data_IF_413462904536
#
_entry.id   IF_413462904536
#
_cell.length_a   1.000
_cell.length_b   1.000
_cell.length_c   1.000
_cell.angle_alpha   90.00
_cell.angle_beta   90.00
_cell.angle_gamma   90.00
#
_symmetry.space_group_name_H-M   'P 1'
#
loop_
_entity.id
_entity.type
_entity.pdbx_description
1 polymer ?
#
# COMPACT_ATOMS: atom_id res chain seq x y z
N UNK A 1 23.55 -8.29 -10.60
CA UNK A 1 23.52 -6.71 -10.21
C UNK A 1 23.30 -6.55 -8.72
N UNK A 2 24.25 -5.74 -8.53
CA UNK A 2 23.67 -5.12 -6.66
C UNK A 2 22.16 -5.14 -6.77
N UNK A 3 21.46 -5.83 -5.37
CA UNK A 3 20.45 -4.92 -5.49
C UNK A 3 20.00 -4.02 -5.37
N UNK A 4 18.52 -3.67 -5.59
CA UNK A 4 17.97 -2.62 -5.96
C UNK A 4 17.21 -1.79 -3.99
N UNK A 5 17.36 -2.69 -3.65
CA UNK A 5 16.85 -2.60 -2.02
C UNK A 5 17.59 -1.19 -1.53
N UNK A 6 19.03 -0.97 -1.92
CA UNK A 6 19.92 0.24 -0.97
C UNK A 6 19.23 1.38 -1.54
N UNK A 7 18.95 1.44 -2.75
CA UNK A 7 18.01 2.64 -3.43
C UNK A 7 16.93 2.79 -3.06
N UNK A 8 15.79 2.03 -2.78
CA UNK A 8 14.54 2.07 -2.23
C UNK A 8 15.21 2.32 -0.98
N UNK A 9 15.48 1.83 -0.30
CA UNK A 9 15.87 2.50 1.38
C UNK A 9 16.37 3.64 1.54
N UNK A 10 17.36 4.19 0.59
CA UNK A 10 17.68 5.75 0.82
C UNK A 10 16.47 6.40 0.11
N UNK A 11 15.58 6.41 -0.91
CA UNK A 11 14.71 6.88 -1.16
C UNK A 11 13.46 7.16 -0.12
N UNK A 12 12.95 5.96 0.64
CA UNK A 12 11.95 5.92 1.54
C UNK A 12 12.93 6.71 2.83
N UNK A 13 13.69 7.01 3.44
CA UNK A 13 14.45 7.58 4.58
C UNK A 13 14.17 8.97 4.04
N UNK A 14 14.79 9.81 3.05
CA UNK A 14 14.49 10.83 2.18
C UNK A 14 13.19 11.57 2.20
N UNK A 15 12.23 10.43 2.04
CA UNK A 15 11.05 10.54 1.81
C UNK A 15 10.56 10.91 3.07
N UNK A 16 10.90 9.59 4.46
CA UNK A 16 10.38 10.24 5.92
C UNK A 16 10.88 11.51 6.36
N UNK A 17 12.35 11.89 5.82
CA UNK A 17 12.71 13.38 6.36
C UNK A 17 11.64 14.24 6.06
N UNK A 18 12.05 14.42 4.62
CA UNK A 18 10.91 15.18 4.03
C UNK A 18 9.74 15.28 4.91
N UNK A 19 8.68 14.26 5.52
CA UNK A 19 7.63 14.32 6.18
C UNK A 19 7.71 14.42 7.60
N UNK A 20 8.92 14.79 7.77
CA UNK A 20 9.28 15.03 9.29
C UNK A 20 9.98 16.63 9.05
N UNK A 21 10.49 16.94 7.99
CA UNK A 21 10.80 18.01 8.09
C UNK A 21 9.27 19.40 7.75
N UNK A 22 8.28 18.79 6.98
CA UNK A 22 7.02 19.45 7.00
C UNK A 22 6.14 19.68 8.34
N UNK A 23 6.20 18.49 9.21
CA UNK A 23 5.63 18.47 10.48
C UNK A 23 6.21 19.84 11.23
N UNK A 24 7.33 19.78 10.93
CA UNK A 24 8.54 21.10 11.54
C UNK A 24 8.00 22.40 11.19
N UNK A 25 7.40 22.60 9.98
CA UNK A 25 7.79 23.51 9.30
C UNK A 25 9.20 24.10 8.94
N UNK A 26 9.89 22.85 8.36
CA UNK A 26 11.55 23.22 8.14
C UNK A 26 11.55 22.83 6.36
N UNK A 27 12.57 23.38 5.91
CA UNK A 27 12.70 23.69 4.48
C UNK A 27 12.84 22.11 4.01
N UNK A 28 12.55 21.26 3.05
CA UNK A 28 12.39 20.20 2.47
C UNK A 28 13.49 20.22 1.59
N UNK A 29 14.38 21.23 1.27
CA UNK A 29 15.20 21.26 0.16
C UNK A 29 16.36 20.88 0.35
N UNK A 30 17.24 20.83 1.74
CA UNK A 30 18.54 20.64 2.36
C UNK A 30 18.29 18.81 2.44
N UNK A 31 17.32 18.24 2.22
CA UNK A 31 17.30 16.79 2.33
C UNK A 31 17.76 16.37 1.22
N UNK A 32 19.34 15.40 1.66
CA UNK A 32 19.53 14.69 0.60
C UNK A 32 18.71 13.79 -0.14
N UNK A 33 18.72 13.26 -1.10
CA UNK A 33 17.54 12.48 -1.88
C UNK A 33 19.27 11.90 -3.11
N UNK A 34 18.89 10.71 -3.66
CA UNK A 34 20.08 10.01 -4.15
C UNK A 34 19.85 10.71 -6.26
N UNK A 35 21.05 10.94 -6.22
CA UNK A 35 20.89 11.56 -7.95
C UNK A 35 20.08 10.58 -8.44
N UNK A 36 19.82 9.34 -8.66
CA UNK A 36 18.80 8.60 -9.59
C UNK A 36 17.34 8.87 -9.01
N UNK A 37 16.65 9.63 -7.95
CA UNK A 37 15.69 9.71 -7.61
C UNK A 37 15.19 10.76 -7.54
N UNK A 38 15.91 12.45 -7.46
CA UNK A 38 16.31 13.61 -7.47
C UNK A 38 15.37 14.26 -8.45
N UNK A 39 14.89 13.80 -9.91
CA UNK A 39 13.88 13.92 -11.16
C UNK A 39 12.31 13.56 -9.73
N UNK A 40 12.13 12.74 -8.90
CA UNK A 40 10.92 12.60 -8.25
C UNK A 40 10.94 13.63 -6.76
N UNK A 41 12.11 14.48 -6.37
CA UNK A 41 11.61 15.26 -4.84
C UNK A 41 10.31 15.73 -4.87
N UNK A 42 9.97 16.21 -6.07
CA UNK A 42 8.39 17.51 -5.63
C UNK A 42 7.46 16.23 -5.54
N UNK A 43 7.17 15.01 -6.09
CA UNK A 43 6.29 13.98 -5.95
C UNK A 43 6.45 13.59 -4.44
N UNK A 44 7.42 13.54 -3.98
CA UNK A 44 7.95 12.78 -2.54
C UNK A 44 7.84 13.80 -1.54
N UNK A 45 7.79 15.14 -1.59
CA UNK A 45 7.10 16.23 -0.92
C UNK A 45 5.82 16.27 -0.84
N UNK A 46 5.19 16.24 -2.33
CA UNK A 46 3.68 16.19 -2.76
C UNK A 46 3.04 14.83 -1.40
N UNK A 47 3.52 13.90 -1.77
CA UNK A 47 3.38 12.27 -1.19
C UNK A 47 3.62 12.66 0.66
N UNK A 48 4.99 13.22 1.00
CA UNK A 48 4.70 13.48 2.68
C UNK A 48 3.61 14.99 3.01
N UNK A 49 3.38 15.82 2.56
CA UNK A 49 2.22 16.39 2.85
C UNK A 49 1.17 15.82 2.83
N UNK A 50 0.75 15.18 1.38
CA UNK A 50 -0.86 14.73 1.61
C UNK A 50 -0.78 13.60 3.02
N UNK A 51 -0.06 12.36 3.17
CA UNK A 51 0.32 11.39 4.67
C UNK A 51 0.01 12.63 5.93
N UNK A 52 0.93 13.51 6.16
CA UNK A 52 0.72 14.62 7.00
C UNK A 52 -0.79 15.17 7.07
N UNK A 53 -1.21 15.53 6.16
CA UNK A 53 -2.47 16.03 6.06
C UNK A 53 -3.44 15.32 7.11
N UNK A 54 -3.56 13.96 6.04
CA UNK A 54 -4.38 12.84 6.02
C UNK A 54 -4.42 12.58 7.44
N UNK A 55 -2.95 12.52 8.14
CA UNK A 55 -2.47 12.05 9.69
C UNK A 55 -3.37 13.04 11.00
N UNK A 56 -3.65 14.57 10.33
CA UNK A 56 -4.74 15.46 11.40
C UNK A 56 -6.25 15.14 10.77
N UNK A 57 -6.60 14.80 10.16
CA UNK A 57 -7.83 13.99 9.79
C UNK A 57 -8.28 12.94 10.02
N UNK A 58 -9.02 13.39 11.33
CA UNK A 58 -8.89 11.19 11.75
C UNK A 58 -10.51 11.29 11.82
N UNK A 59 -10.65 9.83 11.67
CA UNK A 59 -12.00 9.36 12.18
C UNK A 59 -11.98 7.85 13.30
N UNK A 60 -12.36 7.93 14.75
CA UNK A 60 -11.94 6.84 15.22
C UNK A 60 -13.00 5.43 14.99
N UNK A 61 -12.72 4.49 15.05
CA UNK A 61 -13.65 3.45 15.15
C UNK A 61 -13.39 2.88 16.71
N UNK A 62 -14.19 2.81 17.48
CA UNK A 62 -14.65 2.89 18.94
C UNK A 62 -14.64 0.85 18.96
N UNK A 63 -13.58 0.28 18.48
CA UNK A 63 -13.27 -1.04 18.54
C UNK A 63 -12.00 -0.94 18.27
N UNK A 64 -11.55 -2.43 19.35
CA UNK A 64 -10.30 -2.87 19.02
C UNK A 64 -9.79 -3.67 17.74
N UNK A 65 -9.09 -3.04 17.20
CA UNK A 65 -8.88 -3.84 15.74
C UNK A 65 -8.21 -5.41 16.14
N UNK A 66 -7.43 -5.66 17.15
CA UNK A 66 -6.69 -6.97 17.48
C UNK A 66 -8.00 -7.74 17.46
N UNK A 67 -9.00 -7.67 18.81
CA UNK A 67 -9.96 -8.23 18.87
C UNK A 67 -10.70 -8.69 17.81
N UNK A 68 -11.33 -7.63 16.81
CA UNK A 68 -11.67 -7.55 15.77
C UNK A 68 -11.28 -8.63 14.42
N UNK A 69 -9.76 -8.51 14.66
CA UNK A 69 -8.89 -9.61 13.74
C UNK A 69 -9.35 -11.07 14.44
N UNK A 70 -9.17 -11.00 15.46
CA UNK A 70 -9.30 -12.67 16.65
C UNK A 70 -10.15 -13.31 15.98
N UNK A 71 -11.92 -12.44 15.79
CA UNK A 71 -13.00 -12.92 15.80
C UNK A 71 -13.02 -13.39 14.16
N UNK A 72 -12.12 -12.45 13.22
CA UNK A 72 -12.35 -12.52 11.54
C UNK A 72 -11.21 -12.93 10.98
N UNK A 73 -11.00 -13.39 11.24
CA UNK A 73 -9.60 -14.16 10.70
C UNK A 73 -9.10 -15.47 10.03
N UNK A 74 -10.36 -16.10 10.17
CA UNK A 74 -10.70 -17.49 9.47
C UNK A 74 -11.65 -17.11 8.72
N UNK A 75 -12.74 -15.55 8.19
CA UNK A 75 -13.46 -15.54 7.03
C UNK A 75 -12.81 -14.92 6.48
N UNK A 76 -13.36 -14.89 5.07
CA UNK A 76 -13.00 -14.00 3.66
C UNK A 76 -13.60 -13.35 2.90
N UNK A 77 -15.00 -13.26 3.40
CA UNK A 77 -15.74 -12.34 3.20
C UNK A 77 -16.66 -13.09 2.84
N UNK A 78 -16.87 -14.53 2.16
CA UNK A 78 -18.33 -15.17 1.85
C UNK A 78 -18.87 -15.54 2.61
N UNK A 79 -19.49 -15.07 3.90
CA UNK A 79 -20.64 -15.59 4.25
C UNK A 79 -21.25 -14.39 4.93
N UNK A 80 -21.82 -13.62 4.16
CA UNK A 80 -23.07 -12.25 4.69
C UNK A 80 -23.92 -12.66 5.78
N UNK A 81 -23.73 -13.87 5.96
CA UNK A 81 -24.75 -13.78 7.44
C UNK A 81 -23.54 -13.33 9.06
N UNK A 82 -22.12 -13.74 8.41
CA UNK A 82 -21.22 -13.66 9.40
C UNK A 82 -20.59 -12.56 9.81
N UNK A 83 -20.47 -11.88 8.33
CA UNK A 83 -20.27 -10.33 7.94
C UNK A 83 -21.40 -9.22 8.95
N UNK A 84 -22.66 -9.38 8.71
CA UNK A 84 -23.41 -9.19 9.59
C UNK A 84 -23.02 -9.23 10.96
N UNK A 85 -23.51 -10.23 11.41
CA UNK A 85 -22.78 -10.57 13.00
C UNK A 85 -21.97 -9.63 13.39
N UNK A 86 -20.31 -9.75 12.48
CA UNK A 86 -19.67 -8.97 12.72
C UNK A 86 -19.68 -7.22 13.05
N UNK A 87 -20.40 -7.30 12.13
CA UNK A 87 -21.08 -5.23 11.80
C UNK A 87 -21.96 -5.25 13.21
N UNK A 88 -22.90 -6.17 13.99
CA UNK A 88 -23.28 -6.35 15.17
C UNK A 88 -22.82 -6.26 16.34
N UNK A 89 -21.65 -6.60 16.20
CA UNK A 89 -20.51 -6.89 17.53
C UNK A 89 -19.94 -5.85 17.29
N UNK A 90 -19.00 -5.48 16.60
CA UNK A 90 -18.26 -4.93 16.02
C UNK A 90 -18.48 -3.81 15.07
N UNK A 91 -19.14 -2.25 15.78
CA UNK A 91 -20.15 -1.58 15.50
C UNK A 91 -18.96 -0.68 14.33
N UNK A 92 -19.59 -0.36 13.35
CA UNK A 92 -18.85 0.95 12.06
C UNK A 92 -18.85 1.98 12.80
N UNK A 93 -18.09 2.93 11.94
CA UNK A 93 -17.86 4.19 11.74
C UNK A 93 -19.12 4.86 11.46
N UNK A 94 -19.93 5.46 11.74
CA UNK A 94 -21.48 6.06 11.49
C UNK A 94 -20.57 7.56 10.04
N UNK A 95 -20.25 7.22 9.06
CA UNK A 95 -19.59 7.95 7.99
C UNK A 95 -20.55 8.07 7.05
N UNK A 96 -22.09 9.30 7.30
CA UNK A 96 -22.97 8.98 6.15
C UNK A 96 -22.63 9.56 4.92
N UNK A 97 -21.34 10.25 4.39
CA UNK A 97 -21.20 10.52 3.26
C UNK A 97 -19.86 9.95 2.81
N UNK A 98 -19.85 10.27 1.18
CA UNK A 98 -18.47 9.15 0.55
C UNK A 98 -17.45 10.60 1.36
N UNK A 99 -16.19 9.96 1.76
CA UNK A 99 -15.47 10.46 1.96
C UNK A 99 -14.18 11.09 0.81
N UNK A 100 -14.34 12.05 0.73
CA UNK A 100 -13.33 12.58 -0.30
C UNK A 100 -11.70 13.62 -0.42
N UNK A 101 -11.86 13.85 1.31
CA UNK A 101 -10.32 14.19 1.80
C UNK A 101 -9.99 13.17 2.37
N UNK A 102 -7.93 13.81 2.38
CA UNK A 102 -7.43 12.64 3.16
C UNK A 102 -7.75 12.65 4.41
N UNK A 103 -7.87 11.78 4.75
CA UNK A 103 -7.37 11.25 6.66
C UNK A 103 -6.99 9.78 7.01
N UNK A 104 -6.85 9.56 7.99
CA UNK A 104 -6.46 8.18 8.79
C UNK A 104 -8.26 7.87 9.94
N UNK A 105 -7.89 6.80 9.37
CA UNK A 105 -8.73 5.98 10.30
C UNK A 105 -8.28 5.05 11.28
N UNK A 106 -8.37 5.07 12.93
CA UNK A 106 -8.14 4.56 13.56
C UNK A 106 -8.78 4.01 14.66
N UNK A 107 -8.16 2.71 14.98
CA UNK A 107 -9.15 2.40 16.32
C UNK A 107 -9.16 2.80 17.82
N UNK A 108 -9.61 2.36 18.87
CA UNK A 108 -10.03 2.44 19.94
C UNK A 108 -8.33 2.91 20.61
N UNK A 109 -7.56 2.07 20.50
CA UNK A 109 -6.02 1.85 20.77
C UNK A 109 -5.08 3.23 20.03
N UNK A 110 -6.21 3.94 19.17
CA UNK A 110 -5.15 4.85 17.88
C UNK A 110 -4.09 3.64 16.79
N UNK A 111 -4.83 2.12 16.84
CA UNK A 111 -3.77 1.86 15.82
C UNK A 111 -4.25 2.47 13.98
N UNK A 112 -3.38 2.71 13.45
CA UNK A 112 -3.58 3.54 11.99
C UNK A 112 -4.47 1.85 11.42
N UNK A 113 -5.68 1.94 10.94
CA UNK A 113 -5.95 0.68 10.28
C UNK A 113 -6.34 1.21 8.86
N UNK A 114 -6.69 2.13 8.70
CA UNK A 114 -6.32 2.81 6.69
C UNK A 114 -5.85 4.18 6.86
N UNK A 115 -5.23 5.23 5.93
CA UNK A 115 -4.78 5.98 5.42
C UNK A 115 -5.20 6.35 3.89
N UNK A 116 -5.95 7.16 3.82
CA UNK A 116 -6.88 7.65 2.54
C UNK A 116 -6.09 8.70 1.67
N UNK A 117 -5.44 8.74 0.46
CA UNK A 117 -4.69 9.85 0.16
C UNK A 117 -5.22 10.27 -1.36
N UNK A 118 -6.49 11.24 -1.35
CA UNK A 118 -6.54 11.40 -2.69
C UNK A 118 -5.85 12.04 -3.45
N UNK A 119 -5.59 11.86 -4.80
CA UNK A 119 -4.69 13.06 -5.70
C UNK A 119 -3.13 13.19 -5.66
N UNK A 120 -2.50 12.01 -4.75
CA UNK A 120 -1.42 12.29 -4.37
C UNK A 120 -0.17 12.33 -5.88
N UNK A 121 -0.82 11.25 -6.82
CA UNK A 121 -0.10 10.65 -7.90
C UNK A 121 -0.36 12.03 -9.20
N UNK A 122 0.92 12.27 -9.51
CA UNK A 122 0.62 13.56 -10.33
C UNK A 122 0.18 12.87 -11.98
N UNK A 123 -0.96 13.83 -12.39
CA UNK A 123 -1.35 13.28 -13.88
C UNK A 123 -0.48 13.19 -14.77
N UNK A 124 0.76 13.70 -14.94
CA UNK A 124 1.94 12.77 -16.23
C UNK A 124 2.10 11.27 -15.67
N UNK A 125 2.01 10.44 -14.36
CA UNK A 125 1.99 9.17 -13.79
C UNK A 125 0.89 8.34 -14.20
N UNK A 126 -0.06 9.16 -14.03
CA UNK A 126 -1.91 8.70 -14.28
C UNK A 126 -2.06 8.28 -15.85
N UNK A 127 -1.09 8.56 -16.98
CA UNK A 127 -1.43 8.37 -18.23
C UNK A 127 -1.19 7.00 -18.10
N UNK A 128 -2.29 6.12 -19.01
CA UNK A 128 -1.73 4.35 -19.29
C UNK A 128 -0.95 4.65 -20.68
N UNK A 129 0.41 4.31 -20.36
CA UNK A 129 1.25 4.10 -21.52
C UNK A 129 0.42 2.74 -21.82
N UNK A 130 0.27 2.68 -23.31
CA UNK A 130 0.49 1.21 -24.35
C UNK A 130 -0.69 0.56 -23.71
N UNK A 131 -0.94 -0.44 -24.06
CA UNK A 131 -2.15 -1.66 -23.71
C UNK A 131 -1.78 -2.24 -22.51
N UNK A 132 -1.87 -2.62 -21.55
CA UNK A 132 -1.26 -3.57 -20.77
C UNK A 132 -1.79 -4.48 -21.24
N UNK A 133 -1.13 -5.77 -21.27
CA UNK A 133 -1.37 -7.47 -21.64
C UNK A 133 -1.46 -8.21 -20.11
N UNK A 134 -2.47 -8.04 -20.16
CA UNK A 134 -2.47 -9.20 -18.87
C UNK A 134 -1.87 -10.52 -19.05
N UNK A 135 -1.14 -10.60 -17.71
CA UNK A 135 -0.60 -12.23 -17.83
C UNK A 135 -0.74 -12.35 -16.05
N UNK A 136 -1.36 -13.49 -15.60
CA UNK A 136 -1.91 -14.29 -14.86
C UNK A 136 -0.77 -14.17 -13.44
N UNK A 137 0.15 -14.70 -14.13
CA UNK A 137 1.81 -14.53 -13.41
C UNK A 137 2.63 -13.99 -14.18
N UNK A 138 3.69 -13.63 -13.39
CA UNK A 138 5.10 -12.55 -13.81
C UNK A 138 6.06 -14.18 -14.28
N UNK A 139 6.20 -15.35 -13.82
CA UNK A 139 6.91 -16.25 -14.74
C UNK A 139 6.35 -17.81 -14.17
N UNK A 140 7.02 -18.55 -14.32
CA UNK A 140 6.42 -19.96 -13.99
C UNK A 140 7.55 -20.61 -13.29
N UNK A 141 7.89 -20.86 -12.10
CA UNK A 141 8.90 -21.82 -12.01
C UNK A 141 9.31 -23.19 -12.95
N UNK A 142 10.47 -23.02 -13.21
CA UNK A 142 10.81 -24.44 -13.98
C UNK A 142 10.56 -24.19 -15.72
N UNK A 143 10.27 -22.70 -15.86
CA UNK A 143 9.70 -22.43 -17.23
C UNK A 143 10.64 -20.85 -17.89
N UNK A 144 10.70 -20.96 -18.90
CA UNK A 144 10.73 -20.30 -19.81
C UNK A 144 9.87 -18.98 -19.77
N UNK A 145 10.23 -17.85 -19.60
CA UNK A 145 8.88 -17.10 -19.50
C UNK A 145 8.17 -16.39 -21.02
N UNK A 146 6.89 -16.76 -20.85
CA UNK A 146 6.06 -16.68 -22.36
C UNK A 146 6.45 -14.79 -22.89
N UNK A 147 6.02 -15.02 -24.16
CA UNK A 147 6.53 -13.67 -24.34
C UNK A 147 5.68 -12.46 -23.61
N UNK A 148 4.02 -12.62 -23.18
CA UNK A 148 3.34 -11.53 -22.27
C UNK A 148 4.01 -11.14 -20.83
N UNK A 149 4.59 -12.66 -20.49
CA UNK A 149 5.30 -12.44 -19.13
C UNK A 149 6.40 -11.86 -19.19
N UNK A 150 7.34 -11.61 -20.23
CA UNK A 150 8.30 -10.69 -20.78
C UNK A 150 8.27 -9.39 -20.91
N UNK A 151 6.55 -9.09 -21.52
CA UNK A 151 6.48 -8.14 -21.79
C UNK A 151 5.54 -7.17 -20.10
N UNK A 152 5.43 -8.19 -19.36
CA UNK A 152 5.11 -7.96 -18.02
C UNK A 152 6.14 -7.57 -17.33
N UNK A 153 7.23 -8.35 -17.32
CA UNK A 153 8.65 -8.21 -16.80
C UNK A 153 9.03 -6.66 -17.04
N UNK A 154 9.24 -6.36 -18.52
CA UNK A 154 9.92 -5.00 -18.38
C UNK A 154 8.78 -3.93 -18.33
N UNK A 155 7.51 -4.19 -18.23
CA UNK A 155 6.70 -2.73 -17.86
C UNK A 155 6.93 -2.89 -16.05
N UNK A 156 6.57 -4.12 -15.73
CA UNK A 156 7.21 -3.76 -14.13
C UNK A 156 8.37 -2.82 -14.19
N UNK A 157 9.87 -2.80 -14.86
CA UNK A 157 11.18 -2.44 -14.39
C UNK A 157 10.71 -0.68 -14.90
N UNK A 158 9.71 -1.03 -16.00
CA UNK A 158 9.38 0.91 -16.66
C UNK A 158 8.89 1.35 -15.61
N UNK A 159 8.25 0.67 -14.20
CA UNK A 159 7.23 1.72 -13.42
C UNK A 159 8.54 2.10 -12.20
N UNK A 160 9.71 1.75 -12.55
CA UNK A 160 10.42 1.73 -11.25
C UNK A 160 10.08 3.44 -10.25
N UNK A 161 9.74 4.56 -10.96
CA UNK A 161 9.50 5.83 -10.39
C UNK A 161 8.38 5.59 -9.53
N UNK A 162 7.22 5.29 -10.07
CA UNK A 162 6.15 4.90 -9.49
C UNK A 162 6.12 3.91 -8.56
N UNK A 163 6.94 2.93 -8.43
CA UNK A 163 7.26 2.14 -7.22
C UNK A 163 8.09 2.97 -6.47
N UNK A 164 8.77 3.15 -6.53
CA UNK A 164 9.49 4.14 -5.94
C UNK A 164 8.26 5.13 -4.76
N UNK A 165 7.81 5.77 -5.36
CA UNK A 165 6.60 6.93 -4.70
C UNK A 165 5.87 5.85 -3.96
N UNK A 166 5.28 4.72 -4.13
CA UNK A 166 4.45 3.91 -3.62
C UNK A 166 5.20 2.88 -2.67
N UNK A 167 6.55 2.63 -2.71
CA UNK A 167 7.67 2.22 -1.51
C UNK A 167 7.53 3.43 -0.51
N UNK A 168 7.85 4.54 -1.02
CA UNK A 168 7.67 5.49 -0.02
C UNK A 168 6.70 5.76 0.74
N UNK A 169 5.34 5.89 0.23
CA UNK A 169 4.68 6.10 1.29
C UNK A 169 4.07 4.70 2.31
N UNK A 170 4.80 3.79 1.36
CA UNK A 170 4.81 2.31 2.87
C UNK A 170 6.15 3.31 3.98
N UNK A 171 7.44 3.70 3.68
CA UNK A 171 8.16 4.29 4.40
C UNK A 171 7.97 5.18 5.21
N UNK A 172 6.90 6.00 4.87
CA UNK A 172 6.35 7.41 5.74
C UNK A 172 5.25 6.39 6.93
N UNK A 173 4.54 5.87 6.08
CA UNK A 173 3.29 5.68 6.89
C UNK A 173 3.65 3.87 7.81
N UNK A 174 4.40 3.20 7.67
CA UNK A 174 4.90 2.06 7.88
C UNK A 174 6.10 1.44 8.19
N UNK A 175 7.19 2.67 8.35
CA UNK A 175 8.54 2.05 8.52
C UNK A 175 8.64 0.49 9.11
N UNK A 176 8.21 0.12 10.05
CA UNK A 176 8.82 -1.52 10.50
C UNK A 176 8.32 -2.04 9.54
N UNK A 177 7.02 -2.26 8.65
CA UNK A 177 6.80 -2.61 7.61
C UNK A 177 7.66 -2.77 6.27
N UNK A 178 8.20 -1.21 5.94
CA UNK A 178 8.79 -1.15 4.80
C UNK A 178 10.48 -1.90 4.84
N UNK A 179 10.99 -1.93 5.93
CA UNK A 179 12.30 -2.84 6.40
C UNK A 179 12.16 -3.54 6.38
N UNK A 180 11.25 -4.42 6.75
CA UNK A 180 11.31 -6.15 7.15
C UNK A 180 10.63 -6.75 5.43
N UNK A 181 9.91 -5.63 4.53
CA UNK A 181 9.96 -6.06 3.29
C UNK A 181 10.96 -5.78 2.78
N UNK A 182 12.31 -4.57 2.88
CA UNK A 182 13.43 -4.64 1.97
C UNK A 182 14.33 -5.66 2.37
N UNK A 183 14.29 -6.44 3.61
CA UNK A 183 15.48 -7.44 4.16
C UNK A 183 14.57 -9.10 3.36
N UNK A 184 13.28 -8.60 3.35
CA UNK A 184 12.85 -9.84 2.28
C UNK A 184 13.75 -9.76 0.84
N UNK A 185 13.33 -8.48 0.42
CA UNK A 185 13.75 -8.08 -0.83
C UNK A 185 15.26 -8.65 -0.93
N UNK A 186 16.23 -8.24 -0.42
CA UNK A 186 17.89 -8.30 0.22
C UNK A 186 18.17 -10.06 -0.04
N UNK A 187 17.31 -10.93 1.16
CA UNK A 187 17.32 -12.13 0.58
C UNK A 187 16.60 -12.67 -0.46
N UNK A 188 15.62 -12.07 -1.04
CA UNK A 188 15.05 -12.83 -2.33
C UNK A 188 16.40 -12.74 -3.63
N UNK A 189 17.27 -11.93 -3.49
CA UNK A 189 18.33 -11.39 -4.60
C UNK A 189 19.74 -12.67 -4.36
N UNK A 190 19.66 -13.22 -3.36
CA UNK A 190 20.21 -14.27 -2.74
C UNK A 190 20.18 -15.45 -3.33
N UNK A 191 18.39 -15.60 -3.58
CA UNK A 191 18.32 -16.87 -4.31
C UNK A 191 18.21 -16.57 -5.75
N UNK A 192 18.82 -18.05 -5.98
CA UNK A 192 19.37 -18.11 -7.41
C UNK A 192 17.80 -17.82 -8.25
N UNK A 193 17.21 -18.52 -7.83
CA UNK A 193 16.10 -18.50 -8.52
C UNK A 193 14.92 -17.49 -8.79
N UNK A 194 15.35 -16.28 -7.83
CA UNK A 194 14.47 -14.99 -7.67
C UNK A 194 14.99 -13.88 -7.70
N UNK A 195 16.55 -14.30 -7.67
CA UNK A 195 17.51 -13.14 -7.69
C UNK A 195 17.33 -12.33 -9.32
N UNK A 196 17.18 -12.84 -10.60
CA UNK A 196 17.30 -12.15 -11.63
C UNK A 196 15.85 -10.95 -11.58
N UNK A 197 14.66 -11.05 -11.24
CA UNK A 197 13.76 -10.37 -10.97
C UNK A 197 13.49 -9.59 -9.43
N UNK A 198 14.23 -9.70 -8.58
CA UNK A 198 14.13 -9.09 -7.46
C UNK A 198 15.08 -8.20 -7.39
N UNK A 199 16.09 -8.36 -8.17
CA UNK A 199 17.68 -6.95 -8.63
C UNK A 199 16.79 -5.70 -9.13
N UNK A 200 15.79 -6.30 -9.48
CA UNK A 200 15.16 -5.20 -11.38
C UNK A 200 13.54 -4.67 -9.90
N UNK A 201 13.55 -5.46 -9.00
CA UNK A 201 12.17 -5.34 -8.22
C UNK A 201 11.76 -3.55 -7.35
N UNK A 202 11.47 -2.64 -8.24
CA UNK A 202 11.35 -1.41 -7.17
C UNK A 202 10.23 -1.36 -6.25
N UNK A 203 9.88 -2.11 -5.74
CA UNK A 203 8.34 -2.20 -5.53
C UNK A 203 8.99 -2.53 -3.45
N UNK A 204 8.74 -1.88 -2.27
CA UNK A 204 8.88 -2.64 -1.26
C UNK A 204 7.77 -3.34 -0.51
N UNK A 205 6.89 -4.23 -1.43
CA UNK A 205 6.10 -5.23 -1.12
C UNK A 205 6.25 -6.35 -2.10
N UNK A 206 6.59 -7.43 -1.61
CA UNK A 206 6.69 -9.04 -1.94
C UNK A 206 5.91 -8.96 -3.50
N UNK A 207 4.72 -8.69 -3.94
CA UNK A 207 3.67 -9.23 -4.51
C UNK A 207 3.18 -7.79 -5.06
N UNK A 208 2.74 -7.30 -6.45
CA UNK A 208 2.41 -6.33 -7.09
C UNK A 208 0.83 -7.28 -7.96
N UNK A 209 -0.35 -6.59 -8.06
CA UNK A 209 -1.17 -7.18 -8.90
C UNK A 209 -1.77 -5.94 -9.82
N UNK A 210 -2.25 -6.11 -10.83
CA UNK A 210 -2.53 -5.18 -12.13
C UNK A 210 -4.21 -5.67 -12.05
N UNK A 211 -5.25 -4.95 -11.61
CA UNK A 211 -6.30 -5.21 -11.97
C UNK A 211 -7.08 -3.76 -12.34
N UNK A 212 -7.42 -4.44 -13.73
CA UNK A 212 -8.46 -4.05 -14.79
C UNK A 212 -9.78 -3.90 -15.21
N UNK A 213 -10.74 -2.96 -15.25
CA UNK A 213 -11.93 -3.03 -15.52
C UNK A 213 -12.85 -4.32 -14.35
N UNK A 214 -12.25 -4.26 -13.59
CA UNK A 214 -13.13 -5.30 -12.29
C UNK A 214 -13.59 -4.77 -11.21
N UNK A 215 -14.85 -5.56 -11.54
CA UNK A 215 -15.59 -5.37 -10.07
C UNK A 215 -14.82 -5.77 -9.62
N UNK A 216 -14.84 -5.34 -7.92
CA UNK A 216 -14.37 -6.41 -6.95
C UNK A 216 -15.07 -6.71 -5.38
N UNK A 217 -15.99 -7.79 -5.86
CA UNK A 217 -16.76 -7.75 -4.59
C UNK A 217 -16.60 -8.06 -3.08
N UNK A 218 -17.16 -7.83 -2.31
CA UNK A 218 -16.28 -8.25 -0.91
C UNK A 218 -15.86 -9.26 -0.52
N UNK A 219 -14.96 -8.80 0.02
CA UNK A 219 -13.67 -9.86 0.10
C UNK A 219 -12.46 -9.50 1.47
N UNK A 220 -11.96 -10.54 2.11
CA UNK A 220 -10.68 -10.50 2.58
C UNK A 220 -9.59 -10.81 2.12
N UNK A 221 -8.40 -10.53 1.62
CA UNK A 221 -6.95 -11.10 1.29
C UNK A 221 -6.31 -11.64 2.42
N UNK A 222 -6.68 -13.18 2.25
CA UNK A 222 -6.36 -14.42 3.00
C UNK A 222 -4.77 -14.88 2.71
N UNK A 223 -4.47 -14.37 1.60
CA UNK A 223 -3.30 -15.03 1.43
C UNK A 223 -2.43 -13.48 1.11
N UNK A 224 -2.78 -12.09 1.51
CA UNK A 224 -2.10 -11.20 1.53
C UNK A 224 -1.38 -10.52 2.97
N UNK A 225 -0.41 -9.87 3.20
CA UNK A 225 -0.97 -9.07 4.33
C UNK A 225 -0.87 -10.14 5.75
N UNK A 226 -1.12 -8.99 6.94
CA UNK A 226 -0.97 -9.66 8.56
C UNK A 226 -2.00 -8.36 8.85
N UNK A 227 -1.98 -9.06 10.40
CA UNK A 227 -2.95 -7.72 11.09
C UNK A 227 -1.79 -6.43 11.22
N UNK A 228 -0.71 -6.48 11.52
CA UNK A 228 0.28 -5.32 11.31
C UNK A 228 0.98 -4.95 10.10
N UNK A 229 0.36 -5.76 8.44
CA UNK A 229 0.75 -5.43 7.34
C UNK A 229 -0.20 -4.58 6.60
N UNK A 230 0.18 -3.57 6.01
CA UNK A 230 -0.82 -2.93 4.95
C UNK A 230 -0.29 -3.39 3.35
N UNK A 231 -1.30 -3.03 2.84
CA UNK A 231 -1.36 -3.38 1.76
C UNK A 231 -1.65 -2.26 1.06
N UNK A 232 -1.24 -1.66 -0.23
CA UNK A 232 -1.29 -0.35 -0.96
C UNK A 232 -2.21 -0.33 -2.20
N UNK A 233 -3.42 0.47 -2.43
CA UNK A 233 -3.77 0.19 -3.58
C UNK A 233 -3.72 1.61 -4.29
N UNK A 234 -3.38 1.93 -5.53
CA UNK A 234 -3.44 3.13 -6.45
C UNK A 234 -4.65 2.52 -7.58
N UNK A 235 -5.41 3.51 -7.22
CA UNK A 235 -6.22 3.80 -8.96
C UNK A 235 -5.83 5.05 -9.65
N UNK A 236 -5.92 4.04 -11.00
CA UNK A 236 -5.75 5.14 -12.07
C UNK A 236 -7.12 5.07 -13.06
N UNK A 237 -7.56 6.25 -13.56
CA UNK A 237 -8.23 6.58 -14.14
C UNK A 237 -9.30 6.48 -13.59
N UNK A 238 -10.57 5.59 -13.99
CA UNK A 238 -12.23 5.55 -13.64
C UNK A 238 -13.29 6.60 -13.72
N UNK A 239 -13.88 6.54 -13.18
CA UNK A 239 -14.95 7.84 -12.98
C UNK A 239 -15.30 8.52 -11.95
N UNK A 240 -15.71 9.99 -11.39
CA UNK A 240 -15.76 10.29 -9.75
C UNK A 240 -17.36 9.57 -9.04
N UNK A 241 -17.67 8.13 -9.30
CA UNK A 241 -18.56 7.28 -9.06
C UNK A 241 -17.62 5.98 -8.04
N UNK A 242 -16.53 5.80 -8.72
CA UNK A 242 -15.79 4.54 -8.49
C UNK A 242 -15.60 4.73 -6.88
N UNK A 243 -15.77 4.32 -5.94
CA UNK A 243 -15.86 3.62 -4.81
C UNK A 243 -14.69 2.50 -4.20
N UNK A 244 -13.92 2.99 -3.12
CA UNK A 244 -13.60 1.99 -2.25
C UNK A 244 -14.29 1.81 -0.54
N UNK A 245 -14.90 0.70 -0.64
CA UNK A 245 -15.70 0.51 0.63
C UNK A 245 -15.03 -0.30 1.47
N UNK A 246 -14.95 0.30 2.83
CA UNK A 246 -14.62 -0.98 3.96
C UNK A 246 -15.89 -1.07 4.84
N UNK A 247 -16.69 -2.44 4.34
CA UNK A 247 -17.97 -2.24 5.23
C UNK A 247 -17.69 -2.57 6.54
N UNK A 248 -16.58 -3.24 7.08
CA UNK A 248 -16.71 -3.83 8.71
C UNK A 248 -16.25 -2.29 9.35
N UNK A 249 -15.58 -1.33 8.85
CA UNK A 249 -14.95 -0.05 9.36
C UNK A 249 -16.26 0.76 8.82
N UNK A 250 -17.59 0.88 8.10
CA UNK A 250 -18.52 2.01 7.31
C UNK A 250 -18.01 2.94 6.82
N UNK A 251 -16.94 3.06 6.16
CA UNK A 251 -16.52 3.95 5.36
C UNK A 251 -16.44 3.51 3.68
N UNK A 252 -16.68 4.44 3.39
CA UNK A 252 -16.98 4.56 1.83
C UNK A 252 -15.71 5.72 1.43
N UNK A 253 -14.80 5.45 0.42
CA UNK A 253 -13.61 6.57 -0.10
C UNK A 253 -14.20 6.85 -1.91
N UNK A 254 -13.99 7.91 -2.09
CA UNK A 254 -14.18 8.51 -3.18
C UNK A 254 -12.62 8.09 -3.81
N UNK A 255 -12.62 6.64 -4.84
CA UNK A 255 -11.94 6.20 -5.67
C UNK A 255 -11.18 6.72 -7.19
N UNK A 256 -10.85 8.04 -6.99
CA UNK A 256 -10.77 8.51 -8.37
C UNK A 256 -9.37 8.48 -8.51
N UNK A 257 -8.72 8.80 -9.82
CA UNK A 257 -7.82 8.94 -10.49
C UNK A 257 -6.56 8.97 -9.85
N UNK A 258 -5.56 8.57 -9.17
CA UNK A 258 -4.15 8.88 -8.19
C UNK A 258 -4.44 8.84 -6.98
N UNK A 259 -5.71 7.98 -6.50
CA UNK A 259 -5.72 7.90 -5.05
C UNK A 259 -4.95 6.68 -4.62
N UNK A 260 -4.19 7.33 -3.36
CA UNK A 260 -3.56 6.18 -2.90
C UNK A 260 -4.47 5.77 -1.63
N UNK A 261 -4.81 4.38 -0.88
CA UNK A 261 -5.31 3.82 0.20
C UNK A 261 -4.24 2.75 0.46
N UNK A 262 -4.02 2.84 1.73
CA UNK A 262 -3.17 1.93 2.67
C UNK A 262 -4.42 1.50 3.57
N UNK A 263 -4.17 0.22 4.03
CA UNK A 263 -4.75 -0.28 4.84
C UNK A 263 -4.38 -1.94 4.86
N UNK A 264 -4.92 -2.91 5.84
CA UNK A 264 -4.54 -4.67 5.91
C UNK A 264 -6.14 -5.02 5.04
N UNK A 265 -5.67 -5.19 3.54
CA UNK A 265 -6.81 -6.39 3.15
C UNK A 265 -7.06 -7.41 3.83
N UNK A 266 -6.49 -7.73 4.85
CA UNK A 266 -6.23 -9.31 5.24
C UNK A 266 -6.97 -9.32 6.38
N UNK A 267 -7.01 -8.37 7.13
CA UNK A 267 -8.22 -7.88 7.82
C UNK A 267 -9.32 -7.04 7.90
N UNK A 268 -9.42 -6.32 6.91
CA UNK A 268 -10.93 -5.42 6.74
C UNK A 268 -11.62 -5.72 5.37
N UNK A 269 -12.40 -6.36 5.59
CA UNK A 269 -13.56 -6.41 4.29
C UNK A 269 -13.61 -5.30 3.66
N UNK A 270 -13.21 -5.65 2.24
CA UNK A 270 -13.46 -4.44 1.16
C UNK A 270 -13.80 -4.93 -0.05
N UNK A 271 -14.57 -3.76 -0.95
CA UNK A 271 -14.94 -4.14 -2.26
C UNK A 271 -14.69 -2.74 -2.60
N UNK A 272 -14.39 -2.99 -3.83
CA UNK A 272 -14.67 -1.51 -5.01
C UNK A 272 -15.74 -1.52 -6.23
N UNK A 273 -16.66 -0.81 -6.34
CA UNK A 273 -17.50 -0.51 -7.06
C UNK A 273 -17.64 -0.25 -8.29
N UNK A 274 -17.95 -1.09 -9.12
CA UNK A 274 -18.01 -0.80 -10.48
C UNK A 274 -17.38 0.68 -11.30
N UNK A 275 -16.71 0.75 -12.32
CA UNK A 275 -16.46 1.60 -13.08
C UNK A 275 -16.91 2.15 -14.61
N UNK A 276 -17.98 3.27 -15.14
CA UNK A 276 -18.01 3.50 -15.84
C UNK A 276 -17.33 3.43 -17.13
N UNK A 277 -15.81 4.11 -16.62
CA UNK A 277 -14.79 4.50 -17.43
C UNK A 277 -13.55 3.24 -17.30
N UNK A 278 -12.57 3.40 -18.10
CA UNK A 278 -11.30 2.69 -18.28
C UNK A 278 -10.60 2.91 -16.40
N UNK A 279 -10.43 1.56 -16.18
CA UNK A 279 -9.70 1.93 -14.63
C UNK A 279 -8.94 0.97 -14.34
N UNK A 280 -7.26 1.13 -13.75
CA UNK A 280 -6.78 -0.13 -13.39
C UNK A 280 -6.53 0.52 -11.70
N UNK A 281 -6.43 -0.80 -11.02
CA UNK A 281 -5.91 -0.54 -9.83
C UNK A 281 -3.97 -1.28 -9.91
N UNK A 282 -3.32 -0.47 -9.04
CA UNK A 282 -2.38 -1.33 -8.53
C UNK A 282 -2.35 -1.72 -7.23
N UNK A 283 -2.53 -2.67 -6.95
CA UNK A 283 -2.58 -3.38 -5.55
C UNK A 283 -0.89 -4.17 -5.26
N UNK A 284 -0.35 -3.12 -3.90
CA UNK A 284 1.42 -4.19 -3.82
C UNK A 284 0.62 -4.37 -2.05
N UNK A 285 1.36 -5.60 -1.93
CA UNK A 285 1.03 -6.29 -0.83
C UNK A 285 1.96 -7.09 0.02
N UNK A 286 2.77 -7.18 0.70
CA UNK A 286 3.60 -8.23 0.79
C UNK A 286 2.77 -9.62 1.53
N UNK A 287 3.48 -10.62 0.94
CA UNK A 287 2.81 -12.05 1.25
C UNK A 287 3.91 -12.57 2.76
N UNK A 288 3.04 -13.33 3.70
CA UNK A 288 3.74 -13.70 5.08
C UNK A 288 4.94 -14.88 4.90
N UNK A 289 3.95 -15.20 3.74
CA UNK A 289 5.02 -16.55 3.29
C UNK A 289 6.84 -16.47 3.60
N UNK A 290 6.52 -14.89 2.75
CA UNK A 290 7.88 -14.46 2.17
C UNK A 290 8.87 -14.68 3.50
N UNK A 291 8.04 -13.66 4.51
CA UNK A 291 8.52 -13.05 5.57
C UNK A 291 8.87 -14.68 6.79
N UNK A 292 7.99 -15.70 6.37
CA UNK A 292 7.99 -16.85 7.51
C UNK A 292 9.34 -17.85 6.08
N UNK A 293 9.47 -17.49 4.96
CA UNK A 293 10.30 -18.32 4.26
C UNK A 293 12.22 -18.16 5.23
N UNK A 294 11.90 -16.58 5.71
CA UNK A 294 13.41 -16.25 5.95
C UNK A 294 13.43 -15.91 7.38
N UNK A 295 12.69 -16.65 8.31
CA UNK A 295 12.56 -16.51 9.24
C UNK A 295 12.30 -15.02 10.13
N UNK A 296 11.83 -13.82 9.50
CA UNK A 296 11.76 -13.00 9.82
C UNK A 296 9.98 -12.53 10.68
N UNK A 297 10.26 -12.25 11.55
CA UNK A 297 8.78 -11.48 12.35
C UNK A 297 7.85 -10.59 11.02
N UNK A 298 6.66 -10.48 11.62
CA UNK A 298 5.51 -9.83 10.99
C UNK A 298 5.75 -8.65 12.03
N UNK A 299 5.72 -7.10 11.37
CA UNK A 299 5.53 -6.13 11.62
C UNK A 299 3.99 -6.12 12.68
N UNK A 300 4.64 -5.17 13.85
CA UNK A 300 3.76 -4.57 14.31
C UNK A 300 2.54 -3.76 14.42
N UNK A 301 1.51 -3.54 14.64
CA UNK A 301 0.49 -2.41 13.78
C UNK A 301 1.22 -1.07 14.54
N UNK A 302 0.69 -0.34 13.44
CA UNK A 302 1.57 1.25 13.78
C UNK A 302 0.13 1.90 14.08
N UNK A 303 0.92 2.87 15.55
CA UNK A 303 0.29 3.98 15.80
C UNK A 303 0.17 5.44 14.98
N UNK A 304 -1.14 5.83 15.19
CA UNK A 304 -0.59 7.18 15.05
C UNK A 304 0.53 8.26 15.39
N UNK A 305 0.73 8.09 17.34
CA UNK A 305 1.71 8.57 17.96
C UNK A 305 3.12 7.95 17.39
N UNK A 306 3.22 6.84 16.89
CA UNK A 306 4.52 6.07 16.25
C UNK A 306 4.84 6.74 14.69
N UNK A 307 3.62 7.26 14.00
CA UNK A 307 3.48 7.51 12.51
C UNK A 307 4.09 8.88 12.88
N UNK A 308 3.49 9.76 13.64
CA UNK A 308 3.93 11.37 13.97
C UNK A 308 5.62 11.76 14.88
N UNK A 309 5.83 10.55 15.33
CA UNK A 309 6.82 10.28 16.23
C UNK A 309 8.58 10.66 15.39
N UNK A 310 8.92 11.63 16.35
CA UNK A 310 10.66 12.17 15.75
C UNK A 310 11.66 10.82 16.41
N UNK A 311 11.24 10.19 17.28
CA UNK A 311 12.71 9.09 17.24
C UNK A 311 11.73 7.62 16.77
N UNK A 312 11.67 7.78 15.68
CA UNK A 312 11.32 6.23 15.19
C UNK A 312 12.32 5.63 14.06
N UNK A 313 13.92 5.09 15.12
CA UNK A 313 15.01 4.71 13.91
C UNK A 313 14.49 3.54 12.72
N UNK A 314 14.78 3.41 11.98
CA UNK A 314 14.28 1.99 11.35
C UNK A 314 15.34 1.04 11.70
N UNK A 315 14.41 0.39 12.66
CA UNK A 315 15.50 -1.07 13.31
C UNK A 315 16.16 -1.79 12.56
N UNK A 316 17.65 -1.67 12.41
CA UNK A 316 18.43 -2.60 11.43
C UNK A 316 18.49 -3.94 11.77
#
# INVERSE_FOLDING_TARGET
MPSIAPDIRAAGLAARDMFDALKFGEDVADISLSSRYEHLRSELVRLADHVLRASQRHYMWDVDSEAYYDVTRTQNGAKATKEQDFREQFRPIDVAETIREGCALMDKKRRVQALYLPGVIEPKRQAMKEPIVPSKDLATLGRDPTRTQHLLQAWVVEMEDSAIILSCALAIVHPEQFELSLRCLEKLCEEDEFASIAEQWAFAFSAVSVISNRETPEHRDKSSGGYGMFDLLLSIGGCPRTALELPGLGVRFAYESGTIVLFSGHVHLHTVSPSEKERMCIACYARKAVHHKFGLNLPSSVTIQELLSDDFTYVP
#
